data_IF_525972657450
#
_entry.id   IF_525972657450
#
_cell.length_a   1.000
_cell.length_b   1.000
_cell.length_c   1.000
_cell.angle_alpha   90.00
_cell.angle_beta   90.00
_cell.angle_gamma   90.00
#
_symmetry.space_group_name_H-M   'P 1'
#
loop_
_entity.id
_entity.type
_entity.pdbx_description
1 polymer ?
#
# COMPACT_ATOMS: atom_id res chain seq x y z
N UNK A 1 119.09 8.10 -51.49
CA UNK A 1 118.26 6.70 -51.04
C UNK A 1 116.95 7.62 -50.10
N UNK A 2 117.24 8.85 -49.40
CA UNK A 2 116.75 9.38 -48.50
C UNK A 2 115.46 9.96 -48.84
N UNK A 3 115.84 10.88 -50.41
CA UNK A 3 114.61 11.25 -50.82
C UNK A 3 113.20 10.39 -51.44
N UNK A 4 113.69 9.31 -51.59
CA UNK A 4 112.71 8.38 -52.17
C UNK A 4 112.23 7.69 -50.66
N UNK A 5 112.01 7.61 -49.40
CA UNK A 5 112.08 7.11 -48.50
C UNK A 5 111.21 8.39 -47.68
N UNK A 6 111.68 9.69 -47.58
CA UNK A 6 110.35 10.68 -47.48
C UNK A 6 109.18 11.18 -48.46
N UNK A 7 109.04 10.52 -49.70
CA UNK A 7 108.51 10.54 -50.69
C UNK A 7 107.05 9.39 -50.70
N UNK A 8 107.76 8.49 -50.06
CA UNK A 8 106.81 7.16 -49.72
C UNK A 8 106.08 7.59 -48.33
N UNK A 9 106.89 7.95 -47.22
CA UNK A 9 106.32 8.49 -46.15
C UNK A 9 105.01 9.28 -46.24
N UNK A 10 105.66 10.79 -47.14
CA UNK A 10 104.37 11.70 -47.47
C UNK A 10 103.55 11.20 -48.17
N UNK A 11 103.50 10.02 -49.08
CA UNK A 11 102.25 9.81 -49.72
C UNK A 11 101.32 8.24 -48.66
N UNK A 12 101.81 7.66 -48.02
CA UNK A 12 101.83 6.67 -46.85
C UNK A 12 100.54 8.09 -45.87
N UNK A 13 101.40 9.14 -45.32
CA UNK A 13 100.42 10.21 -44.44
C UNK A 13 99.28 10.58 -45.40
N UNK A 14 99.45 11.01 -46.65
CA UNK A 14 98.32 11.05 -47.65
C UNK A 14 97.17 10.00 -47.40
N UNK A 15 97.34 9.14 -47.99
CA UNK A 15 96.59 8.16 -48.01
C UNK A 15 95.87 7.47 -46.47
N UNK A 16 96.37 8.25 -45.39
CA UNK A 16 95.93 7.48 -44.17
C UNK A 16 94.63 8.77 -43.19
N UNK A 17 95.15 10.16 -43.83
CA UNK A 17 94.35 10.81 -43.68
C UNK A 17 93.21 10.61 -44.79
N UNK A 18 93.34 10.61 -46.16
CA UNK A 18 92.10 10.42 -46.84
C UNK A 18 91.34 9.33 -46.26
N UNK A 19 91.98 8.09 -45.84
CA UNK A 19 90.83 7.01 -45.59
C UNK A 19 90.26 7.30 -43.91
N UNK A 20 90.78 8.16 -43.21
CA UNK A 20 90.18 9.02 -41.76
C UNK A 20 89.47 9.43 -42.15
N UNK A 21 88.99 10.25 -43.24
CA UNK A 21 88.62 11.09 -43.86
C UNK A 21 86.95 10.50 -44.34
N UNK A 22 87.35 9.56 -45.32
CA UNK A 22 86.31 8.47 -45.91
C UNK A 22 85.75 8.00 -44.65
N UNK A 23 86.18 6.98 -43.51
CA UNK A 23 85.50 6.59 -42.65
C UNK A 23 84.60 7.81 -41.47
N UNK A 24 85.26 8.95 -41.28
CA UNK A 24 84.39 9.96 -40.46
C UNK A 24 83.34 10.43 -41.50
N UNK A 25 83.03 10.02 -42.78
CA UNK A 25 82.21 10.38 -43.75
C UNK A 25 80.58 9.21 -43.72
N UNK A 26 81.40 8.01 -43.64
CA UNK A 26 80.62 6.51 -43.79
C UNK A 26 80.49 6.73 -42.07
N UNK A 27 80.54 7.42 -40.95
CA UNK A 27 80.48 6.96 -39.79
C UNK A 27 79.28 8.20 -39.78
N UNK A 28 79.15 9.45 -40.65
CA UNK A 28 78.42 10.65 -40.09
C UNK A 28 77.20 10.02 -40.97
N UNK A 29 77.15 9.45 -42.35
CA UNK A 29 75.90 9.06 -43.09
C UNK A 29 75.59 7.92 -42.27
N UNK A 30 76.36 6.88 -41.69
CA UNK A 30 75.42 6.33 -41.20
C UNK A 30 74.38 6.34 -39.76
N UNK A 31 75.39 7.34 -39.26
CA UNK A 31 74.42 8.18 -38.03
C UNK A 31 73.09 8.68 -38.36
N UNK A 32 73.07 9.59 -39.69
CA UNK A 32 72.35 10.25 -40.15
C UNK A 32 71.09 9.85 -40.95
N UNK A 33 71.12 8.55 -41.30
CA UNK A 33 70.70 7.40 -41.61
C UNK A 33 69.80 6.61 -40.23
N UNK A 34 70.47 6.45 -39.22
CA UNK A 34 69.93 5.96 -38.39
C UNK A 34 69.14 6.77 -37.38
N UNK A 35 69.15 8.15 -37.79
CA UNK A 35 68.43 9.19 -36.66
C UNK A 35 67.34 9.60 -37.59
N UNK A 36 67.24 9.41 -39.23
CA UNK A 36 66.57 9.43 -40.11
C UNK A 36 65.58 8.17 -39.74
N UNK A 37 65.55 7.16 -40.15
CA UNK A 37 65.13 5.70 -39.42
C UNK A 37 64.05 6.07 -38.46
N UNK A 38 65.03 6.49 -37.55
CA UNK A 38 64.57 6.54 -35.40
C UNK A 38 63.01 7.85 -35.97
N UNK A 39 63.36 8.45 -36.39
CA UNK A 39 62.07 9.79 -36.63
C UNK A 39 61.17 9.18 -37.72
N UNK A 40 61.27 8.32 -39.22
CA UNK A 40 60.59 7.94 -39.38
C UNK A 40 59.40 6.71 -38.66
N UNK A 41 59.93 5.84 -38.07
CA UNK A 41 59.76 5.01 -36.96
C UNK A 41 58.53 5.42 -36.19
N UNK A 42 59.01 6.90 -35.44
CA UNK A 42 58.39 7.48 -34.74
C UNK A 42 57.23 7.96 -35.07
N UNK A 43 57.39 8.76 -36.18
CA UNK A 43 56.21 9.14 -36.66
C UNK A 43 55.25 8.36 -37.45
N UNK A 44 55.82 7.14 -37.45
CA UNK A 44 54.19 6.30 -37.90
C UNK A 44 53.97 5.36 -36.97
N UNK A 45 54.66 5.56 -35.81
CA UNK A 45 53.92 4.79 -34.59
C UNK A 45 52.92 5.97 -33.71
N UNK A 46 53.57 7.35 -33.64
CA UNK A 46 52.12 8.37 -33.70
C UNK A 46 51.63 8.58 -34.40
N UNK A 47 51.16 8.28 -35.63
CA UNK A 47 50.15 8.56 -36.63
C UNK A 47 49.52 7.20 -36.52
N UNK A 48 49.73 6.11 -35.98
CA UNK A 48 49.11 4.78 -35.89
C UNK A 48 48.63 4.55 -34.67
N UNK A 49 48.85 5.31 -33.81
CA UNK A 49 48.24 5.37 -31.71
C UNK A 49 47.45 6.92 -32.31
N UNK A 50 47.38 7.49 -33.03
CA UNK A 50 46.46 8.89 -33.47
C UNK A 50 45.35 8.32 -34.03
N UNK A 51 45.22 7.26 -34.84
CA UNK A 51 44.29 6.58 -35.47
C UNK A 51 43.61 5.76 -34.67
N UNK A 52 44.04 4.99 -33.85
CA UNK A 52 43.81 3.99 -32.72
C UNK A 52 42.69 4.28 -31.44
N UNK A 53 43.44 5.59 -31.24
CA UNK A 53 42.57 6.55 -30.38
C UNK A 53 41.34 6.99 -31.25
N UNK A 54 41.11 7.54 -32.49
CA UNK A 54 40.19 8.13 -33.09
C UNK A 54 39.47 6.55 -33.74
N UNK A 55 39.57 5.54 -33.39
CA UNK A 55 38.70 4.59 -33.78
C UNK A 55 38.13 4.31 -32.10
N UNK A 56 39.02 4.19 -31.58
CA UNK A 56 38.42 3.64 -30.08
C UNK A 56 37.45 4.57 -29.70
N UNK A 57 38.01 5.85 -29.86
CA UNK A 57 36.75 7.00 -29.65
C UNK A 57 35.27 6.92 -30.17
N UNK A 58 35.64 6.98 -31.44
CA UNK A 58 34.36 6.95 -32.37
C UNK A 58 33.27 5.49 -31.96
N UNK A 59 34.15 3.94 -31.63
CA UNK A 59 33.42 3.00 -31.35
C UNK A 59 32.12 3.63 -29.96
N UNK A 60 33.34 4.08 -28.94
CA UNK A 60 33.03 4.75 -27.66
C UNK A 60 31.65 5.30 -27.77
N UNK A 61 31.40 6.57 -28.94
CA UNK A 61 30.43 7.41 -29.31
C UNK A 61 29.21 6.65 -29.59
N UNK A 62 29.40 5.64 -30.87
CA UNK A 62 28.40 4.70 -31.64
C UNK A 62 28.04 4.19 -30.45
N UNK A 63 28.44 3.64 -29.29
CA UNK A 63 28.25 2.46 -28.47
C UNK A 63 27.17 3.65 -27.08
N UNK A 64 27.40 4.59 -26.80
CA UNK A 64 26.76 5.82 -26.35
C UNK A 64 25.56 5.83 -26.88
N UNK A 65 25.57 5.86 -28.30
CA UNK A 65 24.62 7.05 -28.89
C UNK A 65 23.03 5.77 -28.79
N UNK A 66 23.73 4.11 -29.26
CA UNK A 66 22.88 3.06 -29.56
C UNK A 66 22.47 2.63 -27.75
N UNK A 67 22.75 3.01 -27.05
CA UNK A 67 22.54 2.77 -25.83
C UNK A 67 21.63 4.23 -25.02
N UNK A 68 21.74 5.04 -25.70
CA UNK A 68 20.46 6.55 -25.18
C UNK A 68 19.67 5.88 -26.46
N UNK A 69 19.58 5.55 -27.25
CA UNK A 69 18.92 5.14 -28.61
C UNK A 69 17.57 4.28 -27.62
N UNK A 70 18.50 3.31 -26.97
CA UNK A 70 17.34 2.29 -26.52
C UNK A 70 16.83 2.59 -25.10
N UNK A 71 17.42 3.24 -24.29
CA UNK A 71 17.00 3.58 -23.26
C UNK A 71 15.51 4.91 -23.72
N UNK A 72 15.38 5.71 -24.66
CA UNK A 72 14.92 5.98 -25.28
C UNK A 72 13.89 5.39 -26.03
N UNK A 73 13.65 4.59 -26.35
CA UNK A 73 12.97 3.25 -26.94
C UNK A 73 12.05 2.68 -25.88
N UNK A 74 12.83 2.62 -24.88
CA UNK A 74 12.16 1.85 -23.56
C UNK A 74 11.31 2.66 -22.88
N UNK A 75 11.56 3.66 -22.78
CA UNK A 75 10.86 4.80 -22.38
C UNK A 75 9.63 5.25 -23.20
N UNK A 76 9.38 5.25 -24.06
CA UNK A 76 8.47 5.71 -25.29
C UNK A 76 7.23 4.57 -24.88
N UNK A 77 8.42 3.17 -25.22
CA UNK A 77 7.32 1.93 -24.92
C UNK A 77 6.52 1.97 -23.85
N UNK A 78 6.87 2.22 -22.32
CA UNK A 78 6.52 2.46 -21.15
C UNK A 78 5.74 3.76 -21.33
N UNK A 79 5.69 5.09 -21.84
CA UNK A 79 5.02 5.88 -22.47
C UNK A 79 3.31 5.74 -22.68
N UNK A 80 3.48 4.59 -23.70
CA UNK A 80 2.41 4.13 -24.69
C UNK A 80 1.44 3.59 -23.25
N UNK A 81 2.41 2.05 -23.01
CA UNK A 81 1.47 1.59 -22.17
C UNK A 81 0.68 1.76 -21.30
N UNK A 82 1.08 3.03 -20.84
CA UNK A 82 0.47 4.01 -19.14
C UNK A 82 -0.34 4.91 -20.21
N UNK A 83 -0.29 5.06 -20.99
CA UNK A 83 -1.54 5.84 -21.93
C UNK A 83 -2.23 5.20 -22.21
N UNK A 84 -1.82 3.58 -22.39
CA UNK A 84 -3.48 3.10 -22.60
C UNK A 84 -4.26 2.55 -21.44
N UNK A 85 -2.99 2.28 -20.33
CA UNK A 85 -3.69 1.89 -18.70
C UNK A 85 -4.86 3.26 -18.66
N UNK A 86 -4.36 3.88 -18.85
CA UNK A 86 -4.78 5.54 -18.32
C UNK A 86 -6.50 5.82 -19.19
N UNK A 87 -6.37 5.59 -20.40
CA UNK A 87 -7.59 5.05 -21.66
C UNK A 87 -8.74 4.54 -20.91
N UNK A 88 -8.34 3.35 -20.54
CA UNK A 88 -8.69 1.67 -20.08
C UNK A 88 -9.65 2.14 -18.49
N UNK A 89 -8.90 2.78 -18.01
CA UNK A 89 -9.10 3.35 -16.60
C UNK A 89 -10.00 4.32 -16.45
N UNK A 90 -10.45 5.20 -17.55
CA UNK A 90 -10.76 6.54 -18.08
C UNK A 90 -12.34 5.48 -18.32
N UNK A 91 -12.60 4.81 -19.19
CA UNK A 91 -13.85 4.14 -19.71
C UNK A 91 -14.47 3.72 -18.29
N UNK A 92 -13.29 2.82 -17.54
CA UNK A 92 -14.08 1.91 -16.18
C UNK A 92 -14.59 3.00 -15.35
N UNK A 93 -14.19 3.98 -15.11
CA UNK A 93 -14.17 5.10 -14.31
C UNK A 93 -16.13 5.76 -14.78
N UNK A 94 -15.93 5.85 -16.05
CA UNK A 94 -17.29 6.00 -16.90
C UNK A 94 -18.57 5.42 -16.39
N UNK A 95 -17.83 3.49 -17.07
CA UNK A 95 -19.18 3.04 -16.18
C UNK A 95 -19.35 2.69 -14.94
N UNK A 96 -18.43 3.04 -14.09
CA UNK A 96 -19.03 3.00 -12.46
C UNK A 96 -19.51 4.21 -12.25
N UNK A 97 -19.40 5.48 -12.92
CA UNK A 97 -20.16 6.12 -12.65
C UNK A 97 -21.48 6.33 -12.72
N UNK A 98 -21.60 5.65 -14.24
CA UNK A 98 -22.71 5.75 -14.97
C UNK A 98 -24.04 4.35 -14.17
N UNK A 99 -23.25 3.48 -13.24
CA UNK A 99 -23.97 3.04 -12.69
C UNK A 99 -24.16 3.02 -11.24
N UNK A 100 -23.26 4.44 -10.88
CA UNK A 100 -23.65 4.75 -9.33
C UNK A 100 -24.71 5.69 -9.61
N UNK A 101 -25.27 6.32 -10.79
CA UNK A 101 -25.80 7.40 -10.97
C UNK A 101 -27.23 6.38 -11.14
N UNK A 102 -27.29 4.89 -11.50
CA UNK A 102 -28.67 4.49 -11.90
C UNK A 102 -29.04 3.80 -10.26
N UNK A 103 -28.12 3.36 -9.56
CA UNK A 103 -28.23 3.19 -8.13
C UNK A 103 -28.49 4.15 -7.31
N UNK A 104 -27.65 5.34 -7.48
CA UNK A 104 -28.66 6.31 -6.57
C UNK A 104 -30.09 7.04 -6.90
N UNK A 105 -30.19 6.77 -8.39
CA UNK A 105 -31.70 6.76 -8.78
C UNK A 105 -32.97 6.11 -7.91
N UNK A 106 -32.46 4.65 -8.30
CA UNK A 106 -33.21 3.28 -7.38
C UNK A 106 -33.17 3.91 -5.93
N UNK A 107 -32.07 4.30 -5.10
CA UNK A 107 -32.23 4.39 -3.37
C UNK A 107 -33.40 5.38 -3.77
N UNK A 108 -33.53 6.34 -4.29
CA UNK A 108 -34.04 7.66 -4.24
C UNK A 108 -35.95 7.44 -4.38
N UNK A 109 -35.78 6.46 -5.72
CA UNK A 109 -37.08 6.39 -5.51
C UNK A 109 -37.76 4.93 -4.32
N UNK A 110 -36.84 3.88 -3.97
CA UNK A 110 -37.31 3.17 -2.84
C UNK A 110 -37.30 3.62 -1.58
N UNK A 111 -36.59 4.88 -1.19
CA UNK A 111 -36.89 5.58 -0.10
C UNK A 111 -37.85 6.41 -0.06
N UNK A 112 -38.21 7.12 -1.11
CA UNK A 112 -39.36 7.78 -1.54
C UNK A 112 -40.88 6.68 -1.32
N UNK A 113 -40.55 5.63 -1.90
CA UNK A 113 -41.84 4.53 -1.40
C UNK A 113 -41.77 4.11 -0.12
N UNK A 114 -40.88 3.78 1.09
CA UNK A 114 -40.70 3.90 2.08
C UNK A 114 -41.85 4.66 2.78
N UNK A 115 -41.05 6.04 2.83
CA UNK A 115 -41.79 7.13 3.59
C UNK A 115 -43.37 7.67 3.67
N UNK A 116 -43.60 6.54 1.88
CA UNK A 116 -44.78 6.99 2.13
C UNK A 116 -46.04 6.02 2.64
N UNK A 117 -45.04 4.49 2.31
CA UNK A 117 -45.61 3.20 3.37
C UNK A 117 -45.25 3.81 4.33
N UNK A 118 -44.89 4.39 5.43
CA UNK A 118 -44.51 4.98 6.52
C UNK A 118 -45.68 5.77 7.12
N UNK A 119 -45.90 6.65 5.65
CA UNK A 119 -47.10 7.69 5.60
C UNK A 119 -48.78 7.01 6.13
N UNK A 120 -48.69 6.31 5.35
CA UNK A 120 -50.25 4.95 5.47
C UNK A 120 -50.08 4.38 5.81
N UNK A 121 -49.07 3.66 6.83
CA UNK A 121 -49.08 2.72 8.10
C UNK A 121 -49.25 3.99 9.32
N UNK A 122 -49.12 4.79 9.29
CA UNK A 122 -49.27 5.92 10.20
C UNK A 122 -50.63 6.24 10.10
N UNK A 123 -50.73 6.60 9.33
CA UNK A 123 -52.76 6.97 9.19
C UNK A 123 -53.21 5.80 9.69
N UNK A 124 -53.16 4.78 8.99
CA UNK A 124 -54.11 3.73 9.46
C UNK A 124 -53.70 3.16 10.73
N UNK A 125 -52.92 3.40 11.35
CA UNK A 125 -52.30 3.27 13.01
C UNK A 125 -53.27 4.22 13.74
N UNK A 126 -53.44 5.40 12.95
CA UNK A 126 -54.34 6.69 13.95
C UNK A 126 -55.69 6.19 13.75
N UNK A 127 -56.33 5.56 12.48
CA UNK A 127 -58.01 5.64 12.54
C UNK A 127 -58.33 4.52 13.07
N UNK A 128 -57.23 3.69 13.68
CA UNK A 128 -57.23 2.32 14.68
C UNK A 128 -57.13 2.60 16.04
N UNK A 129 -56.07 3.47 16.23
CA UNK A 129 -56.48 4.26 17.77
C UNK A 129 -58.00 5.03 18.33
N UNK A 130 -58.22 5.82 17.08
CA UNK A 130 -59.47 6.54 16.80
C UNK A 130 -60.92 5.64 16.73
N UNK A 131 -60.81 4.49 16.45
CA UNK A 131 -62.14 3.17 16.23
C UNK A 131 -62.18 3.03 17.92
N UNK A 132 -60.89 2.55 18.15
CA UNK A 132 -60.50 1.33 19.30
C UNK A 132 -61.11 2.69 20.97
N UNK A 133 -60.88 3.99 20.75
CA UNK A 133 -61.12 5.23 21.87
C UNK A 133 -62.89 5.05 21.54
N UNK A 134 -63.65 5.18 20.30
CA UNK A 134 -64.83 5.03 20.22
C UNK A 134 -65.57 4.10 20.59
N UNK A 135 -65.04 2.85 20.59
CA UNK A 135 -65.62 1.49 20.87
C UNK A 135 -65.38 1.26 22.53
N UNK A 136 -64.14 1.91 23.23
CA UNK A 136 -63.76 1.76 24.69
C UNK A 136 -64.79 2.97 25.60
N UNK A 137 -65.41 4.15 24.48
CA UNK A 137 -66.16 4.86 24.94
C UNK A 137 -67.54 4.26 24.95
N UNK A 138 -67.95 3.79 24.10
CA UNK A 138 -69.56 3.26 24.03
C UNK A 138 -69.59 1.73 25.07
N UNK A 139 -68.54 0.86 25.63
CA UNK A 139 -68.24 -0.36 26.01
C UNK A 139 -68.63 0.68 27.31
N UNK A 140 -67.92 1.89 28.02
CA UNK A 140 -68.17 2.34 28.86
C UNK A 140 -69.71 2.78 29.47
N UNK A 141 -70.12 3.55 28.48
CA UNK A 141 -71.45 4.12 28.43
C UNK A 141 -72.69 2.66 28.66
N UNK A 142 -72.40 1.64 28.34
CA UNK A 142 -73.22 0.37 28.32
C UNK A 142 -72.92 -0.05 29.48
N UNK A 143 -71.98 -0.20 29.73
CA UNK A 143 -71.55 -0.40 31.61
C UNK A 143 -72.38 0.38 32.65
N UNK A 144 -72.46 1.50 32.25
CA UNK A 144 -72.98 2.80 33.27
C UNK A 144 -74.45 2.61 32.66
N UNK A 145 -75.01 1.84 31.87
CA UNK A 145 -76.45 1.88 31.38
C UNK A 145 -76.73 0.43 32.38
N UNK A 146 -76.14 -0.45 32.40
CA UNK A 146 -76.07 -1.87 32.60
C UNK A 146 -76.68 -1.78 34.60
N UNK A 147 -75.54 -0.62 34.84
CA UNK A 147 -75.54 -0.10 36.15
C UNK A 147 -77.03 0.76 36.84
N UNK A 148 -77.03 1.14 36.29
CA UNK A 148 -78.55 2.61 36.33
C UNK A 148 -79.23 1.63 35.75
N UNK A 149 -79.71 0.66 35.60
CA UNK A 149 -80.63 -0.69 35.76
C UNK A 149 -80.96 -1.50 36.41
N UNK A 150 -79.47 -1.78 37.27
CA UNK A 150 -79.64 -2.47 38.36
C UNK A 150 -80.19 -2.71 39.76
N UNK A 151 -80.83 -0.86 39.95
CA UNK A 151 -81.37 -0.81 41.25
C UNK A 151 -82.73 -1.05 41.15
N UNK A 152 -83.07 -2.24 40.64
CA UNK A 152 -84.68 -2.96 40.03
C UNK A 152 -84.60 -3.93 40.43
N UNK A 153 -84.83 -4.81 41.38
CA UNK A 153 -85.17 -6.22 41.85
C UNK A 153 -85.44 -7.06 40.43
N UNK A 154 -84.08 -8.26 40.45
CA UNK A 154 -84.39 -9.47 40.09
C UNK A 154 -85.65 -10.41 39.14
N UNK A 155 -85.46 -10.85 37.72
CA UNK A 155 -84.65 -12.16 38.10
C UNK A 155 -83.52 -12.91 36.95
N UNK A 156 -83.48 -13.84 36.98
CA UNK A 156 -82.63 -14.63 36.66
C UNK A 156 -83.17 -15.23 35.15
N UNK A 157 -82.30 -15.11 34.11
CA UNK A 157 -82.21 -16.03 32.48
C UNK A 157 -81.15 -16.03 32.31
N UNK A 158 -80.65 -17.11 32.15
CA UNK A 158 -79.98 -18.10 31.05
C UNK A 158 -79.12 -17.12 29.80
N UNK A 159 -78.44 -17.47 29.42
CA UNK A 159 -77.59 -18.20 28.16
C UNK A 159 -77.78 -17.23 26.67
N UNK A 160 -76.58 -16.49 26.79
CA UNK A 160 -76.30 -15.86 25.20
C UNK A 160 -75.48 -15.57 25.56
N UNK A 161 -73.73 -15.56 24.78
CA UNK A 161 -73.43 -16.14 23.83
C UNK A 161 -71.92 -16.58 23.54
N UNK A 162 -71.49 -17.51 23.83
CA UNK A 162 -70.34 -18.33 24.11
C UNK A 162 -69.35 -18.63 22.41
N UNK A 163 -70.00 -17.98 21.46
CA UNK A 163 -69.84 -18.28 19.95
C UNK A 163 -68.64 -17.19 19.46
N UNK A 164 -68.65 -15.71 19.96
CA UNK A 164 -68.11 -14.25 19.88
C UNK A 164 -66.76 -14.28 20.39
N UNK A 165 -66.77 -14.64 21.47
CA UNK A 165 -65.45 -14.97 22.11
C UNK A 165 -64.56 -15.99 21.90
N UNK A 166 -65.22 -17.17 21.47
CA UNK A 166 -63.95 -18.17 21.02
C UNK A 166 -63.92 -18.09 19.77
N UNK A 167 -64.44 -17.13 18.74
CA UNK A 167 -63.26 -16.63 17.57
C UNK A 167 -62.61 -15.80 17.97
N UNK A 168 -62.91 -14.93 18.49
CA UNK A 168 -61.86 -13.79 18.88
C UNK A 168 -60.58 -14.04 19.48
N UNK A 169 -60.72 -15.48 20.56
CA UNK A 169 -59.64 -15.60 21.44
C UNK A 169 -59.00 -16.79 20.06
N UNK A 170 -59.65 -16.90 19.05
CA UNK A 170 -58.81 -18.24 18.18
C UNK A 170 -57.95 -17.32 17.45
N UNK A 171 -58.41 -15.91 16.83
CA UNK A 171 -57.52 -14.61 15.85
C UNK A 171 -56.33 -14.55 17.05
N UNK A 172 -56.56 -14.03 18.06
CA UNK A 172 -55.46 -13.55 18.86
C UNK A 172 -55.25 -14.75 19.39
N UNK A 173 -55.01 -15.97 19.38
CA UNK A 173 -53.91 -17.19 19.26
C UNK A 173 -53.40 -17.28 18.37
N UNK A 174 -53.75 -17.59 17.25
CA UNK A 174 -52.94 -17.46 16.05
C UNK A 174 -51.91 -15.95 15.64
N UNK A 175 -52.55 -14.86 16.14
CA UNK A 175 -51.65 -14.00 15.65
C UNK A 175 -50.67 -13.75 17.03
N UNK A 176 -50.67 -14.30 18.30
CA UNK A 176 -49.47 -14.82 18.94
C UNK A 176 -48.80 -15.35 18.76
N UNK A 177 -49.34 -16.73 17.93
CA UNK A 177 -48.33 -17.93 17.42
C UNK A 177 -47.37 -17.40 16.28
N UNK A 178 -48.07 -16.25 15.50
CA UNK A 178 -47.54 -15.80 14.48
C UNK A 178 -46.25 -14.83 14.60
N UNK A 179 -46.73 -13.69 15.97
CA UNK A 179 -45.41 -13.12 16.69
C UNK A 179 -44.05 -13.66 17.19
N UNK A 180 -45.09 -15.17 17.93
CA UNK A 180 -44.11 -15.47 18.19
C UNK A 180 -43.34 -16.62 17.89
N UNK A 181 -43.66 -17.10 16.10
CA UNK A 181 -42.50 -17.04 15.35
C UNK A 181 -42.20 -16.54 14.68
N UNK A 182 -42.66 -15.22 14.43
CA UNK A 182 -41.24 -14.00 14.48
C UNK A 182 -40.24 -14.25 14.80
N UNK A 183 -40.55 -13.73 16.44
CA UNK A 183 -39.45 -14.17 17.27
C UNK A 183 -38.67 -14.59 17.30
N UNK A 184 -38.78 -16.09 17.19
CA UNK A 184 -38.15 -16.92 17.24
C UNK A 184 -37.07 -17.25 16.26
N UNK A 185 -37.82 -16.57 14.78
CA UNK A 185 -37.10 -16.40 13.34
C UNK A 185 -36.39 -15.00 13.13
N UNK A 186 -36.17 -13.84 14.33
CA UNK A 186 -35.80 -12.95 14.36
C UNK A 186 -34.61 -13.38 15.27
N UNK A 187 -34.88 -14.05 16.48
CA UNK A 187 -33.84 -14.74 17.42
C UNK A 187 -33.21 -15.60 16.59
N UNK A 188 -32.76 -16.58 15.97
CA UNK A 188 -31.94 -17.63 14.92
C UNK A 188 -31.71 -16.62 13.95
N UNK A 189 -32.06 -15.44 13.50
CA UNK A 189 -31.39 -14.69 12.22
C UNK A 189 -30.20 -13.62 13.22
N UNK A 190 -30.70 -13.48 14.26
CA UNK A 190 -29.66 -13.08 15.45
C UNK A 190 -28.62 -13.69 16.18
N UNK A 191 -29.23 -14.68 16.26
CA UNK A 191 -27.84 -16.20 16.45
C UNK A 191 -26.73 -16.69 14.91
N UNK A 192 -27.52 -16.63 13.86
CA UNK A 192 -26.54 -16.58 12.89
C UNK A 192 -25.92 -15.53 12.18
N UNK A 193 -26.44 -14.27 12.76
CA UNK A 193 -25.40 -13.10 12.48
C UNK A 193 -24.47 -12.81 13.88
N UNK A 194 -24.92 -13.28 14.91
CA UNK A 194 -23.74 -13.61 16.23
C UNK A 194 -22.51 -14.49 16.06
N UNK A 195 -23.37 -15.88 15.05
CA UNK A 195 -22.36 -16.84 14.99
C UNK A 195 -21.49 -16.62 13.59
N UNK A 196 -22.08 -15.45 13.08
CA UNK A 196 -20.85 -14.86 11.83
C UNK A 196 -19.95 -13.84 11.99
N UNK A 197 -20.62 -13.03 13.16
CA UNK A 197 -19.34 -11.94 13.57
C UNK A 197 -18.52 -12.81 15.11
N UNK A 198 -19.06 -13.76 15.23
CA UNK A 198 -18.17 -14.42 16.04
C UNK A 198 -16.93 -15.10 15.63
N UNK A 199 -17.21 -15.81 14.25
CA UNK A 199 -16.08 -16.13 13.50
C UNK A 199 -15.62 -15.47 12.53
N UNK A 200 -15.51 -13.83 12.49
CA UNK A 200 -14.67 -12.81 12.78
C UNK A 200 -13.39 -12.88 13.12
N UNK A 201 -13.47 -13.15 14.34
CA UNK A 201 -12.52 -13.30 15.21
C UNK A 201 -11.70 -14.63 15.57
N UNK A 202 -11.61 -15.22 14.16
CA UNK A 202 -10.31 -16.10 14.04
C UNK A 202 -9.20 -15.18 13.61
N UNK A 203 -8.50 -15.10 14.54
CA UNK A 203 -7.01 -14.10 14.65
C UNK A 203 -6.60 -14.65 12.83
N UNK A 204 -6.99 -13.90 12.03
CA UNK A 204 -6.07 -13.91 10.45
C UNK A 204 -4.93 -13.45 10.60
N UNK A 205 -3.59 -14.22 10.88
CA UNK A 205 -2.58 -13.63 10.62
C UNK A 205 -2.49 -12.95 9.71
N UNK A 206 -2.99 -12.40 9.13
CA UNK A 206 -3.23 -11.76 7.96
C UNK A 206 -2.88 -10.03 8.71
N UNK A 207 -1.57 -9.30 7.91
CA UNK A 207 -1.06 -8.27 8.19
C UNK A 207 -1.97 -7.06 7.21
N UNK A 208 -2.55 -6.46 7.67
CA UNK A 208 -3.27 -5.00 7.08
C UNK A 208 -2.10 -4.11 6.06
N UNK A 209 -2.43 -4.01 4.71
CA UNK A 209 -2.08 -3.16 4.13
C UNK A 209 -2.47 -2.19 3.65
N UNK A 210 -3.72 -1.98 3.88
CA UNK A 210 -4.70 -0.88 3.34
C UNK A 210 -5.36 -0.12 5.01
N UNK A 211 -5.71 -1.02 5.74
CA UNK A 211 -5.83 -0.01 7.04
C UNK A 211 -4.98 -0.09 8.06
N UNK A 212 -5.06 0.95 9.11
CA UNK A 212 -4.29 1.51 9.90
C UNK A 212 -4.35 1.64 11.33
N UNK A 213 -5.63 0.71 11.76
CA UNK A 213 -6.39 0.95 12.91
C UNK A 213 -6.28 0.18 14.13
N UNK A 214 -6.34 0.79 15.62
CA UNK A 214 -6.07 -0.23 16.17
C UNK A 214 -6.73 -1.31 16.61
N UNK A 215 -5.85 -2.36 16.90
CA UNK A 215 -6.25 -3.69 16.75
C UNK A 215 -5.68 -4.63 14.93
N UNK A 216 -5.50 -3.71 14.28
CA UNK A 216 -5.11 -4.23 12.97
C UNK A 216 -3.32 -4.81 13.61
N UNK A 217 -3.08 -5.80 12.64
CA UNK A 217 -1.90 -6.68 12.55
C UNK A 217 -0.89 -5.72 11.63
N UNK A 218 -0.35 -5.18 12.04
CA UNK A 218 0.70 -4.31 10.93
C UNK A 218 2.40 -4.88 10.79
N UNK A 219 2.69 -4.87 9.40
CA UNK A 219 4.18 -4.46 9.23
C UNK A 219 4.87 -3.45 9.89
N UNK A 220 6.09 -3.24 9.71
CA UNK A 220 6.69 -1.94 10.61
C UNK A 220 7.93 -2.32 9.57
N UNK A 221 8.66 -1.83 9.12
CA UNK A 221 9.51 -1.58 8.21
C UNK A 221 10.29 -0.07 8.85
N UNK A 222 12.09 -0.68 8.82
CA UNK A 222 12.96 0.57 8.52
C UNK A 222 13.03 1.41 7.58
N UNK A 223 13.04 2.61 7.38
CA UNK A 223 12.62 3.62 6.44
C UNK A 223 14.07 3.92 6.47
N UNK A 224 15.26 3.66 5.65
CA UNK A 224 16.49 4.48 5.57
C UNK A 224 16.61 6.41 5.56
N UNK A 225 15.12 6.86 4.59
CA UNK A 225 15.44 8.15 4.37
C UNK A 225 14.51 8.90 5.98
N UNK A 226 14.32 8.28 6.65
CA UNK A 226 13.98 8.96 7.95
C UNK A 226 14.50 8.34 8.94
N UNK A 227 15.54 7.16 9.28
CA UNK A 227 16.20 6.38 10.18
C UNK A 227 14.56 6.47 11.44
N UNK A 228 13.88 6.00 11.02
CA UNK A 228 12.43 4.88 11.92
C UNK A 228 11.61 4.18 10.96
N UNK A 229 11.24 3.41 12.16
CA UNK A 229 10.27 2.27 11.55
C UNK A 229 8.76 3.22 11.36
N UNK A 230 8.42 2.43 9.66
CA UNK A 230 7.16 3.27 9.14
C UNK A 230 6.35 2.07 8.95
N UNK A 231 4.95 1.90 9.27
CA UNK A 231 4.12 1.04 9.08
C UNK A 231 4.20 1.11 7.26
N UNK A 232 3.87 -0.35 6.72
CA UNK A 232 3.69 -0.47 5.72
C UNK A 232 2.40 -0.50 4.88
N UNK A 233 1.90 0.60 4.50
CA UNK A 233 0.38 0.62 3.78
C UNK A 233 0.95 0.92 2.11
N UNK A 234 -0.72 1.09 1.79
CA UNK A 234 -0.55 1.23 0.49
C UNK A 234 -0.87 2.85 0.30
N UNK A 235 -1.54 3.27 1.26
CA UNK A 235 -1.65 4.86 1.47
C UNK A 235 -0.13 5.62 1.52
N UNK A 236 -0.88 7.04 0.94
CA UNK A 236 -0.19 7.64 0.81
C UNK A 236 0.45 8.56 2.19
N UNK A 237 -0.40 8.50 3.34
CA UNK A 237 0.11 9.04 4.75
C UNK A 237 1.40 8.09 5.39
N UNK A 238 1.97 8.61 5.95
CA UNK A 238 3.82 7.65 6.25
C UNK A 238 2.89 7.66 7.90
N UNK A 239 2.68 6.80 8.65
CA UNK A 239 2.45 5.92 9.87
C UNK A 239 3.68 5.61 10.44
N UNK A 240 4.36 6.45 11.49
CA UNK A 240 5.70 6.19 12.23
C UNK A 240 5.48 5.13 13.13
N UNK A 241 6.25 4.76 13.59
CA UNK A 241 6.38 3.97 15.21
C UNK A 241 6.84 4.78 16.44
N UNK A 242 6.12 4.78 17.62
CA UNK A 242 6.56 6.06 18.91
C UNK A 242 7.83 4.82 19.08
N UNK A 243 8.28 5.72 19.97
CA UNK A 243 9.86 5.56 20.84
C UNK A 243 9.87 4.26 21.62
N UNK A 244 8.41 4.65 22.08
CA UNK A 244 8.72 4.13 23.64
C UNK A 244 8.23 2.37 23.49
N UNK A 245 7.68 2.03 21.69
CA UNK A 245 7.43 0.71 21.54
C UNK A 245 8.72 0.04 20.84
N UNK A 246 9.62 0.96 20.20
CA UNK A 246 10.69 0.53 19.85
C UNK A 246 11.82 -1.11 20.99
N UNK A 247 11.59 -0.66 22.05
CA UNK A 247 12.11 -1.82 23.25
C UNK A 247 11.45 -2.62 23.73
N UNK A 248 9.89 -2.55 23.38
CA UNK A 248 9.37 -3.81 23.96
C UNK A 248 9.27 -4.53 22.49
N UNK A 249 9.50 -3.79 21.25
CA UNK A 249 9.46 -4.97 20.08
C UNK A 249 11.00 -5.03 19.23
N UNK A 250 11.80 -5.39 20.32
CA UNK A 250 13.03 -5.45 20.48
C UNK A 250 13.81 -4.65 19.06
N UNK A 251 13.39 -3.61 19.13
CA UNK A 251 13.79 -2.72 17.43
C UNK A 251 15.09 -1.60 18.16
N UNK A 252 15.37 -1.46 19.26
CA UNK A 252 16.59 -1.07 19.98
C UNK A 252 17.83 -1.78 19.11
N UNK A 253 19.03 -1.23 18.70
CA UNK A 253 20.24 -2.04 18.48
C UNK A 253 20.97 -1.96 19.46
N UNK A 254 21.54 -2.85 20.31
CA UNK A 254 22.31 -3.12 21.48
C UNK A 254 23.55 -2.70 20.30
N UNK A 255 24.67 -2.70 21.90
CA UNK A 255 26.44 -2.45 20.86
C UNK A 255 26.91 -3.41 20.16
N UNK A 256 26.91 -3.54 18.66
CA UNK A 256 27.77 -4.79 18.55
C UNK A 256 26.21 -5.49 17.33
N UNK A 257 25.06 -5.07 17.71
CA UNK A 257 23.97 -5.93 16.74
C UNK A 257 23.37 -4.95 15.77
N UNK A 258 23.16 -5.75 14.49
CA UNK A 258 22.20 -4.82 13.34
C UNK A 258 21.00 -4.62 13.85
N UNK A 259 20.33 -3.20 13.71
CA UNK A 259 18.95 -2.88 13.62
C UNK A 259 18.44 -4.09 13.03
N UNK A 260 17.31 -4.49 13.60
CA UNK A 260 16.08 -5.29 12.52
C UNK A 260 15.44 -4.91 11.35
N UNK A 261 15.57 -4.83 10.92
CA UNK A 261 15.45 -4.34 9.10
C UNK A 261 13.71 -4.27 9.46
N UNK A 262 12.73 -5.00 10.00
CA UNK A 262 11.00 -5.20 10.16
C UNK A 262 10.63 -6.16 11.18
N UNK A 263 9.41 -5.89 11.59
CA UNK A 263 8.72 -6.47 12.82
C UNK A 263 7.16 -6.66 12.79
N UNK A 264 6.18 -7.55 12.90
CA UNK A 264 5.42 -7.37 13.12
C UNK A 264 4.82 -7.24 14.32
N UNK A 265 3.54 -6.39 14.67
CA UNK A 265 2.90 -6.02 15.71
C UNK A 265 1.76 -5.30 15.61
N UNK A 266 0.69 -5.63 16.71
CA UNK A 266 -0.47 -5.34 16.61
C UNK A 266 -0.62 -3.51 17.08
N UNK A 267 -1.18 -3.15 16.64
CA UNK A 267 -1.59 -1.41 16.73
C UNK A 267 -2.43 -1.64 17.96
N UNK A 268 -1.97 -0.25 18.78
CA UNK A 268 -2.74 0.21 20.48
C UNK A 268 -2.89 1.32 20.28
N UNK A 269 -2.33 2.35 19.92
CA UNK A 269 -2.85 3.86 19.51
C UNK A 269 -2.64 4.38 18.36
N UNK A 270 -3.05 5.50 17.95
CA UNK A 270 -2.57 6.55 16.44
C UNK A 270 -3.16 7.67 16.93
N UNK A 271 -2.24 8.23 16.42
CA UNK A 271 -2.22 9.91 17.05
C UNK A 271 -2.22 10.79 15.62
N UNK A 272 -2.65 11.38 15.15
CA UNK A 272 -2.43 12.16 14.00
C UNK A 272 -1.81 13.78 14.56
N UNK A 273 -0.61 13.74 13.78
CA UNK A 273 0.61 14.86 13.85
C UNK A 273 0.76 15.28 12.78
N UNK A 274 1.46 16.67 12.75
CA UNK A 274 1.93 17.40 11.66
C UNK A 274 3.74 18.17 12.20
N UNK A 275 4.22 18.22 11.18
CA UNK A 275 5.89 18.13 11.42
C UNK A 275 5.64 19.90 11.44
N UNK A 276 5.86 20.64 12.55
CA UNK A 276 6.52 22.59 12.84
C UNK A 276 7.40 22.57 12.88
N UNK A 277 8.87 22.01 12.76
CA UNK A 277 9.89 22.22 12.36
C UNK A 277 11.13 21.82 11.33
N UNK A 278 11.24 22.78 10.95
CA UNK A 278 11.97 22.08 9.61
C UNK A 278 13.38 20.71 9.93
N UNK A 279 14.30 21.05 11.01
CA UNK A 279 14.81 19.89 11.57
C UNK A 279 13.82 19.27 12.49
N UNK A 280 12.96 18.16 12.75
CA UNK A 280 12.60 17.30 13.22
C UNK A 280 12.99 15.63 13.11
N UNK A 281 13.22 14.86 13.90
CA UNK A 281 13.11 14.00 14.49
C UNK A 281 12.49 12.88 12.92
N UNK A 282 11.66 12.92 12.45
CA UNK A 282 11.01 12.29 11.49
C UNK A 282 11.52 12.54 10.25
N UNK A 283 12.45 13.45 10.46
CA UNK A 283 13.08 13.89 8.63
C UNK A 283 12.25 14.42 7.61
N UNK A 284 10.74 14.62 7.93
CA UNK A 284 9.82 15.03 6.82
C UNK A 284 10.05 16.76 7.03
N UNK A 285 9.55 17.07 5.93
CA UNK A 285 9.02 18.74 5.71
C UNK A 285 8.22 19.30 6.29
N UNK A 286 8.64 20.74 6.48
CA UNK A 286 7.45 21.42 7.52
C UNK A 286 6.34 21.13 7.19
N UNK A 287 5.39 21.36 7.70
CA UNK A 287 3.51 21.18 7.30
C UNK A 287 3.17 20.08 6.82
N UNK A 288 4.18 18.64 6.95
CA UNK A 288 3.75 17.05 6.18
C UNK A 288 2.96 16.43 8.14
N UNK A 289 1.43 16.17 7.60
CA UNK A 289 0.75 15.44 7.74
C UNK A 289 1.04 13.64 8.16
N UNK A 290 1.34 13.69 9.23
CA UNK A 290 1.54 12.38 9.11
C UNK A 290 0.64 11.30 10.38
N UNK A 291 1.04 10.31 10.66
CA UNK A 291 0.12 9.72 12.20
C UNK A 291 1.65 9.00 13.27
N UNK A 292 1.71 8.90 14.40
CA UNK A 292 2.89 8.23 14.96
C UNK A 292 1.64 7.26 15.84
N UNK A 293 2.15 6.15 15.45
CA UNK A 293 1.42 4.79 16.06
C UNK A 293 1.96 4.19 17.34
N UNK A 294 1.41 3.91 18.35
CA UNK A 294 1.76 2.87 19.28
C UNK A 294 1.46 1.21 19.02
N UNK A 295 2.35 0.40 19.52
CA UNK A 295 2.17 -1.06 18.90
C UNK A 295 3.45 -1.64 19.99
N UNK A 296 2.25 -3.27 19.93
CA UNK A 296 2.51 -4.13 20.84
C UNK A 296 3.07 -4.89 20.20
N UNK A 297 4.00 -6.20 20.69
CA UNK A 297 4.47 -7.42 19.72
C UNK A 297 3.23 -8.30 19.60
N UNK A 298 3.33 -8.85 18.53
CA UNK A 298 2.19 -9.77 18.34
C UNK A 298 2.93 -11.13 18.29
N UNK A 299 1.93 -11.75 18.76
CA UNK A 299 2.47 -13.27 19.29
C UNK A 299 1.43 -14.20 18.69
N UNK A 300 1.66 -14.93 17.90
CA UNK A 300 0.16 -15.87 17.38
C UNK A 300 0.13 -16.88 18.60
N UNK A 301 -1.35 -17.16 18.48
CA UNK A 301 -1.65 -17.93 19.95
C UNK A 301 -1.40 -19.65 19.63
N UNK A 302 -0.92 -19.74 18.37
CA UNK A 302 -0.62 -21.13 18.14
C UNK A 302 0.79 -21.66 18.34
N UNK A 303 1.73 -20.83 19.28
CA UNK A 303 3.13 -20.64 19.86
C UNK A 303 3.50 -21.43 20.77
N UNK A 304 2.07 -21.34 21.96
CA UNK A 304 2.04 -21.48 23.35
C UNK A 304 2.51 -23.16 23.91
N UNK A 305 3.16 -23.94 22.84
CA UNK A 305 3.34 -25.51 23.22
C UNK A 305 5.10 -25.79 22.80
N UNK A 306 5.74 -24.98 23.74
CA UNK A 306 7.28 -25.40 23.00
C UNK A 306 8.52 -25.04 24.29
N UNK A 307 8.46 -26.15 24.92
CA UNK A 307 9.75 -26.42 26.07
C UNK A 307 10.57 -24.98 26.78
N UNK A 308 9.90 -24.78 28.27
CA UNK A 308 10.47 -24.93 29.06
C UNK A 308 11.69 -26.31 29.47
N UNK A 309 12.64 -25.85 28.54
CA UNK A 309 13.98 -27.14 29.72
C UNK A 309 14.61 -25.95 30.25
N UNK A 310 14.06 -26.64 31.79
CA UNK A 310 14.68 -25.91 33.05
C UNK A 310 16.04 -26.38 32.84
N UNK A 311 17.17 -25.97 32.39
CA UNK A 311 18.67 -27.01 33.10
C UNK A 311 19.05 -26.65 34.46
N UNK A 312 18.98 -27.42 34.96
CA UNK A 312 19.18 -27.54 36.90
C UNK A 312 19.75 -28.55 36.94
N UNK A 313 21.11 -28.64 37.75
CA UNK A 313 21.96 -29.44 37.73
C UNK A 313 22.80 -30.30 36.77
#
# INVERSE_FOLDING_TARGET
MELKLMSKLTVSQQALIELKRKHEKEISEMISKLEKEKSDSLTAIHNSLQAEKQVAFNEAVTKLSQDKDKVIEDLRAKEKDLLEQLSTDQETILKLNEEKSKLEDIKTRAMSHLSDKEREYNAARRQLEDDLALTRQQLSQYQSQLQAMSTISVPSVMEISQIEDSSRIASLEDELKSKSEKIAELQQKMMEISMTTSTRHIAEDKVSITSCNVGDLALFCLDDRHDQYVVFTIGSTLHFLHTDCQDTLGLKPNPGETKKSWVLAEITEKEYCQAKKPQNRFKVPVGTKFYRVKAKPWRPESGARGTSSTAST
#
